data_IF_814789468979
#
_entry.id   IF_814789468979
#
_cell.length_a   1.000
_cell.length_b   1.000
_cell.length_c   1.000
_cell.angle_alpha   90.00
_cell.angle_beta   90.00
_cell.angle_gamma   90.00
#
_symmetry.space_group_name_H-M   'P 1'
#
loop_
_entity.id
_entity.type
_entity.pdbx_description
1 polymer ?
#
# COMPACT_ATOMS: atom_id res chain seq x y z
N UNK A 1 -8.01 30.81 -2.89
CA UNK A 1 -9.14 30.48 -3.31
C UNK A 1 -9.38 30.06 -1.74
N UNK A 2 -10.24 30.76 -1.02
CA UNK A 2 -11.08 30.36 -0.22
C UNK A 2 -11.33 28.59 0.19
N UNK A 3 -12.04 28.52 -1.41
CA UNK A 3 -12.83 27.30 -1.50
C UNK A 3 -12.14 26.72 -2.98
N UNK A 4 -11.95 25.24 -3.10
CA UNK A 4 -11.63 24.96 -4.26
C UNK A 4 -12.39 24.15 -5.09
N UNK A 5 -13.82 24.02 -4.55
CA UNK A 5 -15.12 23.94 -5.48
C UNK A 5 -15.82 25.21 -5.10
N UNK A 6 -16.28 25.90 -6.53
CA UNK A 6 -16.94 26.92 -6.52
C UNK A 6 -18.43 26.88 -6.40
N UNK A 7 -19.46 25.59 -6.53
CA UNK A 7 -20.56 25.29 -6.11
C UNK A 7 -20.79 23.80 -5.55
N UNK A 8 -20.86 23.99 -4.39
CA UNK A 8 -21.00 22.86 -3.47
C UNK A 8 -22.03 21.51 -4.10
N UNK A 9 -21.89 20.19 -4.18
CA UNK A 9 -22.90 19.63 -4.50
C UNK A 9 -23.98 19.32 -3.54
N UNK A 10 -25.08 19.19 -4.17
CA UNK A 10 -26.03 19.02 -3.01
C UNK A 10 -26.23 17.75 -2.24
N UNK A 11 -26.22 18.41 -1.33
CA UNK A 11 -25.79 17.16 0.22
C UNK A 11 -26.67 16.39 0.07
N UNK A 12 -26.04 14.84 0.55
CA UNK A 12 -26.94 13.81 0.89
C UNK A 12 -26.93 13.78 2.58
N UNK A 13 -27.69 12.77 2.68
CA UNK A 13 -28.29 12.48 4.36
C UNK A 13 -27.10 11.20 5.06
N UNK A 14 -27.01 11.02 6.18
CA UNK A 14 -26.91 9.76 6.83
C UNK A 14 -27.99 9.32 6.95
N UNK A 15 -28.15 7.92 6.46
CA UNK A 15 -29.77 7.43 6.18
C UNK A 15 -29.46 6.20 7.48
N UNK A 16 -28.13 5.46 7.43
CA UNK A 16 -28.03 4.48 8.69
C UNK A 16 -26.67 4.67 9.64
N UNK A 17 -27.19 4.71 10.83
CA UNK A 17 -25.85 4.96 11.87
C UNK A 17 -25.63 3.57 12.85
N UNK A 18 -24.74 3.01 12.66
CA UNK A 18 -24.23 2.18 13.32
C UNK A 18 -22.73 1.81 14.04
N UNK A 19 -22.68 1.43 15.81
CA UNK A 19 -21.78 1.83 16.10
C UNK A 19 -21.17 0.38 16.60
N UNK A 20 -20.13 -0.06 16.30
CA UNK A 20 -19.33 -1.10 16.70
C UNK A 20 -18.35 -0.94 17.95
N UNK A 21 -18.91 -1.71 18.98
CA UNK A 21 -18.58 -1.21 20.06
C UNK A 21 -16.81 -2.08 20.17
N UNK A 22 -16.46 -2.75 19.91
CA UNK A 22 -15.20 -4.06 19.88
C UNK A 22 -14.06 -2.83 19.39
N UNK A 23 -14.23 -2.03 18.28
CA UNK A 23 -13.45 -1.03 17.63
C UNK A 23 -13.63 0.25 18.12
N UNK A 24 -15.06 0.58 18.24
CA UNK A 24 -14.66 2.00 18.96
C UNK A 24 -15.35 2.79 18.17
N UNK A 25 -15.75 2.48 16.64
CA UNK A 25 -16.46 3.25 15.21
C UNK A 25 -17.72 3.04 15.18
N UNK A 26 -18.03 4.02 14.80
CA UNK A 26 -19.45 4.78 14.47
C UNK A 26 -19.33 4.70 12.89
N UNK A 27 -20.40 3.77 12.68
CA UNK A 27 -20.45 3.82 10.88
C UNK A 27 -21.48 4.42 10.16
N UNK A 28 -21.41 5.28 9.48
CA UNK A 28 -22.78 5.87 8.27
C UNK A 28 -22.75 5.09 7.37
N UNK A 29 -23.61 4.91 6.62
CA UNK A 29 -24.39 4.64 5.30
C UNK A 29 -25.20 5.82 4.90
N UNK A 30 -24.13 6.34 3.89
CA UNK A 30 -24.83 7.78 3.06
C UNK A 30 -26.17 7.65 2.26
N UNK A 31 -27.02 8.65 1.94
CA UNK A 31 -28.36 8.18 0.99
C UNK A 31 -28.12 7.87 -0.29
N UNK A 32 -26.96 8.09 -0.97
CA UNK A 32 -25.70 8.09 -1.77
C UNK A 32 -25.45 6.52 -1.90
N UNK A 33 -25.19 5.56 -0.97
CA UNK A 33 -24.89 4.57 -0.46
C UNK A 33 -23.39 4.04 -0.38
N UNK A 34 -22.43 5.55 -0.23
CA UNK A 34 -21.16 5.63 0.54
C UNK A 34 -21.45 5.24 1.97
N UNK A 35 -20.39 4.21 1.95
CA UNK A 35 -20.05 4.53 3.87
C UNK A 35 -18.78 5.08 4.01
N UNK A 36 -18.81 5.18 5.53
CA UNK A 36 -17.93 5.80 6.16
C UNK A 36 -17.82 5.03 7.63
N UNK A 37 -16.45 5.23 8.59
CA UNK A 37 -16.15 4.75 9.36
C UNK A 37 -15.42 5.44 10.07
N UNK A 38 -15.78 6.07 11.10
CA UNK A 38 -15.11 7.79 12.41
C UNK A 38 -14.71 6.46 13.47
N UNK A 39 -13.41 6.77 13.86
CA UNK A 39 -12.90 6.74 14.97
C UNK A 39 -12.07 7.51 15.82
N UNK A 40 -12.95 8.39 17.00
CA UNK A 40 -12.61 9.07 17.73
C UNK A 40 -11.56 8.57 17.97
N UNK A 41 -9.73 9.44 18.21
CA UNK A 41 -9.12 9.39 19.33
C UNK A 41 -8.71 10.41 19.65
N UNK A 42 -7.99 10.62 20.73
CA UNK A 42 -7.65 11.86 21.30
C UNK A 42 -6.20 12.14 21.39
N UNK A 43 -5.30 11.37 20.84
CA UNK A 43 -3.49 11.10 20.55
C UNK A 43 -2.58 12.29 20.01
N UNK A 44 -3.71 12.62 19.17
CA UNK A 44 -3.00 13.95 19.00
C UNK A 44 -4.19 14.90 18.32
N UNK A 45 -4.14 16.69 18.78
CA UNK A 45 -5.13 17.41 18.77
C UNK A 45 -5.50 17.86 17.49
N UNK A 46 -4.03 17.94 16.59
CA UNK A 46 -4.41 18.09 15.37
C UNK A 46 -4.58 17.42 14.05
N UNK A 47 -4.48 16.61 14.40
CA UNK A 47 -4.58 15.28 13.13
C UNK A 47 -5.81 14.73 13.07
N UNK A 48 -6.37 14.23 12.17
CA UNK A 48 -7.57 13.40 11.41
C UNK A 48 -6.67 12.63 10.33
N UNK A 49 -6.43 11.37 10.18
CA UNK A 49 -6.15 10.42 8.99
C UNK A 49 -7.31 10.28 8.32
N UNK A 50 -7.32 10.12 7.16
CA UNK A 50 -7.83 9.90 6.08
C UNK A 50 -8.10 8.52 5.49
N UNK A 51 -8.58 8.17 4.90
CA UNK A 51 -7.80 6.47 4.11
C UNK A 51 -9.98 6.22 3.53
N UNK A 52 -9.76 6.42 1.96
CA UNK A 52 -10.39 5.82 1.45
C UNK A 52 -9.97 4.14 0.48
N UNK A 53 -10.56 3.45 0.35
CA UNK A 53 -9.85 2.32 -0.40
C UNK A 53 -11.40 1.63 -0.91
N UNK A 54 -10.84 0.80 -2.21
CA UNK A 54 -12.53 -0.10 -3.00
C UNK A 54 -11.57 -1.52 -3.28
N UNK A 55 -11.87 -2.69 -3.68
CA UNK A 55 -11.27 -3.56 -3.97
C UNK A 55 -11.52 -3.61 -5.70
N UNK A 56 -10.49 -3.62 -6.74
CA UNK A 56 -11.03 -3.97 -8.01
C UNK A 56 -9.07 -3.64 -8.43
N UNK A 57 -8.33 -2.59 -8.32
CA UNK A 57 -7.03 -2.15 -8.72
C UNK A 57 -6.69 -2.87 -10.06
N UNK A 58 -5.14 -2.77 -10.17
CA UNK A 58 -4.89 -2.96 -11.64
C UNK A 58 -5.31 -4.59 -11.82
N UNK A 59 -6.02 -5.68 -11.65
CA UNK A 59 -6.96 -6.59 -11.72
C UNK A 59 -7.69 -6.58 -12.24
N UNK A 60 -8.27 -5.57 -12.53
CA UNK A 60 -9.38 -5.08 -13.38
C UNK A 60 -9.00 -4.12 -14.86
N UNK A 61 -7.59 -4.27 -15.20
CA UNK A 61 -7.21 -3.61 -16.15
C UNK A 61 -6.79 -4.85 -17.24
N UNK A 62 -6.69 -4.67 -18.26
CA UNK A 62 -6.39 -5.47 -19.67
C UNK A 62 -4.75 -5.44 -19.99
N UNK A 63 -4.44 -6.22 -19.83
CA UNK A 63 -2.64 -6.38 -19.85
C UNK A 63 -2.17 -5.51 -20.57
N UNK A 64 -2.70 -4.90 -21.81
CA UNK A 64 -1.92 -4.16 -22.57
C UNK A 64 -1.97 -2.72 -22.18
N UNK A 65 -3.13 -2.40 -21.26
CA UNK A 65 -3.28 -1.31 -20.74
C UNK A 65 -2.50 -0.78 -19.21
N UNK A 66 -1.81 -1.74 -19.07
CA UNK A 66 -0.94 -1.71 -17.41
C UNK A 66 0.10 -0.48 -17.51
N UNK A 67 1.32 -0.15 -18.68
CA UNK A 67 1.88 0.41 -18.87
C UNK A 67 1.20 1.82 -18.40
N UNK A 68 0.16 2.11 -18.74
CA UNK A 68 -0.75 3.34 -18.41
C UNK A 68 -1.04 3.29 -17.49
N UNK A 69 -1.54 2.05 -16.71
CA UNK A 69 -2.04 1.70 -15.40
C UNK A 69 -1.43 1.92 -14.41
N UNK A 70 0.23 1.56 -14.44
CA UNK A 70 1.37 2.08 -13.60
C UNK A 70 1.39 3.28 -13.16
N UNK A 71 1.37 4.59 -14.01
CA UNK A 71 1.51 5.74 -14.13
C UNK A 71 0.33 6.39 -14.40
N UNK A 72 -0.79 5.75 -13.93
CA UNK A 72 -2.47 6.78 -13.89
C UNK A 72 -2.64 7.90 -12.84
N UNK A 73 -2.13 7.21 -11.70
CA UNK A 73 -2.44 8.62 -10.17
C UNK A 73 -1.06 9.12 -10.89
N UNK A 74 0.31 9.23 -11.01
CA UNK A 74 1.39 10.15 -11.02
C UNK A 74 0.58 11.40 -12.16
N UNK A 75 -0.03 10.69 -13.70
CA UNK A 75 -0.46 11.37 -14.13
C UNK A 75 -1.72 12.62 -13.71
N UNK A 76 -2.37 12.00 -13.16
CA UNK A 76 -3.68 12.86 -12.33
C UNK A 76 -3.12 13.34 -11.35
N UNK A 77 -2.49 13.51 -10.48
CA UNK A 77 -1.08 14.40 -9.58
C UNK A 77 -0.31 15.24 -9.97
N UNK A 78 0.06 14.89 -11.48
CA UNK A 78 0.81 15.83 -12.14
C UNK A 78 -0.07 17.08 -12.92
N UNK A 79 -1.43 16.63 -13.17
CA UNK A 79 -2.06 17.62 -14.08
C UNK A 79 -3.20 18.36 -13.49
N UNK A 80 -3.48 18.40 -12.17
CA UNK A 80 -4.39 19.18 -10.97
C UNK A 80 -5.38 18.82 -11.57
N UNK A 81 -6.27 19.44 -10.79
CA UNK A 81 -7.97 19.29 -10.86
C UNK A 81 -8.64 20.05 -10.99
N UNK A 82 -9.67 20.26 -11.53
CA UNK A 82 -10.55 21.05 -12.00
C UNK A 82 -9.98 22.17 -12.91
N UNK A 83 -9.96 23.15 -12.91
CA UNK A 83 -9.46 24.34 -13.64
C UNK A 83 -7.90 24.96 -12.90
N UNK A 84 -7.30 23.91 -12.26
CA UNK A 84 -6.40 24.26 -11.02
C UNK A 84 -5.04 23.27 -11.90
N UNK A 85 -4.01 24.32 -12.61
CA UNK A 85 -2.67 23.31 -12.27
C UNK A 85 -2.09 22.51 -10.89
N UNK A 86 -1.24 21.72 -10.96
CA UNK A 86 -0.59 21.66 -9.77
C UNK A 86 -0.19 21.99 -9.53
N UNK A 87 0.42 22.90 -9.81
CA UNK A 87 1.24 24.71 -9.35
C UNK A 87 -0.03 25.06 -8.69
N UNK A 88 -1.05 25.66 -9.50
CA UNK A 88 -2.15 26.29 -8.67
C UNK A 88 -2.74 25.80 -7.73
N UNK A 89 -2.60 24.65 -7.92
CA UNK A 89 -3.27 23.69 -6.47
C UNK A 89 -2.56 24.32 -5.48
N UNK A 90 -0.90 23.78 -5.53
CA UNK A 90 -0.21 23.98 -4.72
C UNK A 90 -0.46 25.55 -4.06
N UNK A 91 -0.69 26.69 -4.51
CA UNK A 91 -0.47 27.50 -4.03
C UNK A 91 -1.93 28.09 -3.28
N UNK A 92 -3.08 27.28 -4.00
CA UNK A 92 -4.16 27.40 -2.69
C UNK A 92 -4.57 26.95 -1.67
N UNK A 93 -3.27 25.97 -1.63
CA UNK A 93 -2.93 25.01 -0.48
C UNK A 93 -1.92 25.43 0.35
N UNK A 94 -1.45 27.16 -0.01
CA UNK A 94 -0.22 27.62 1.18
C UNK A 94 -1.31 27.63 2.32
N UNK A 95 -0.75 27.36 3.45
CA UNK A 95 -0.95 28.24 4.92
C UNK A 95 -1.82 26.95 5.09
N UNK A 96 -2.51 25.59 4.69
CA UNK A 96 -3.14 24.71 5.18
C UNK A 96 -2.31 23.29 5.32
N UNK A 97 -3.08 22.76 6.67
CA UNK A 97 -2.01 21.45 7.11
C UNK A 97 -2.99 20.28 6.39
N UNK A 98 -3.15 20.23 5.16
CA UNK A 98 -4.05 19.15 4.38
C UNK A 98 -3.25 18.62 3.65
N UNK A 99 -3.36 17.10 2.87
CA UNK A 99 -2.74 16.29 2.19
C UNK A 99 -3.24 14.79 2.25
N UNK A 100 -3.80 14.87 0.52
CA UNK A 100 -4.29 13.60 0.08
C UNK A 100 -3.79 13.33 -1.35
N UNK A 101 -3.73 11.87 -1.77
CA UNK A 101 -3.33 11.22 -2.43
C UNK A 101 -4.40 10.20 -3.16
N UNK A 102 -4.27 9.77 -4.13
CA UNK A 102 -4.47 8.64 -5.16
C UNK A 102 -3.56 7.64 -5.16
N UNK A 103 -3.91 6.39 -5.21
CA UNK A 103 -3.32 5.39 -5.38
C UNK A 103 -3.90 4.34 -6.43
N UNK A 104 -3.34 3.18 -7.07
CA UNK A 104 -4.16 2.28 -7.67
C UNK A 104 -2.89 0.97 -7.44
N UNK A 105 -3.53 -0.10 -6.79
CA UNK A 105 -2.53 -0.85 -6.35
C UNK A 105 -2.88 -2.02 -7.10
N UNK A 106 -1.96 -3.36 -7.19
CA UNK A 106 -2.67 -4.61 -8.02
C UNK A 106 -4.08 -5.18 -7.83
N UNK A 107 -4.73 -4.56 -6.26
CA UNK A 107 -5.81 -5.08 -6.20
C UNK A 107 -7.12 -4.49 -5.62
N UNK A 108 -6.29 -3.16 -5.61
CA UNK A 108 -7.39 -1.77 -4.68
C UNK A 108 -6.75 -0.54 -5.33
N UNK A 109 -7.51 0.45 -5.50
CA UNK A 109 -8.00 1.48 -5.12
C UNK A 109 -7.98 2.13 -4.35
N UNK A 110 -7.49 3.67 -3.60
CA UNK A 110 -7.32 4.36 -2.64
C UNK A 110 -7.06 6.05 -2.57
N UNK A 111 -7.06 6.40 -1.78
CA UNK A 111 -6.73 7.70 -1.13
C UNK A 111 -6.64 7.48 0.35
N UNK A 112 -5.24 8.19 0.50
CA UNK A 112 -5.00 8.08 1.65
C UNK A 112 -4.11 9.73 1.83
N UNK A 113 -4.90 10.57 3.09
CA UNK A 113 -4.72 11.94 3.48
C UNK A 113 -4.33 12.05 4.89
N UNK A 114 -4.50 13.18 5.26
CA UNK A 114 -4.55 13.40 6.35
C UNK A 114 -4.98 14.92 6.55
N UNK A 115 -5.57 15.53 7.30
CA UNK A 115 -5.72 17.12 7.96
C UNK A 115 -5.55 17.47 9.38
N UNK A 116 -5.75 18.58 9.79
CA UNK A 116 -6.47 19.02 10.93
C UNK A 116 -8.00 18.85 11.00
N UNK A 117 -8.62 19.52 12.11
CA UNK A 117 -9.88 19.94 12.20
C UNK A 117 -10.29 21.04 10.95
N UNK A 118 -9.49 21.68 11.30
CA UNK A 118 -9.66 23.54 10.96
C UNK A 118 -9.64 23.24 8.94
N UNK A 119 -8.96 22.31 8.42
CA UNK A 119 -8.79 22.39 7.04
C UNK A 119 -9.50 20.83 6.21
N UNK A 120 -10.10 20.04 7.32
CA UNK A 120 -11.02 19.07 7.17
C UNK A 120 -11.95 19.51 5.87
N UNK A 121 -12.30 20.76 5.98
CA UNK A 121 -13.18 21.03 4.20
C UNK A 121 -12.35 20.67 3.42
N UNK A 122 -11.35 21.48 3.62
CA UNK A 122 -10.81 21.41 2.13
C UNK A 122 -9.81 19.84 2.06
N UNK A 123 -9.91 19.06 2.62
CA UNK A 123 -9.16 17.39 2.55
C UNK A 123 -10.44 16.95 1.78
N UNK A 124 -11.75 17.15 2.17
CA UNK A 124 -12.58 16.45 1.45
C UNK A 124 -13.30 17.36 0.36
N UNK A 125 -13.01 18.27 -0.43
CA UNK A 125 -12.68 18.96 -1.38
C UNK A 125 -12.02 18.59 -2.59
N UNK A 126 -11.10 18.36 -1.88
CA UNK A 126 -10.04 17.53 -2.41
C UNK A 126 -10.26 15.92 -2.86
N UNK A 127 -10.54 15.69 -1.86
CA UNK A 127 -11.21 14.04 -2.76
C UNK A 127 -12.89 13.91 -3.17
N UNK A 128 -13.33 15.46 -3.42
CA UNK A 128 -14.21 15.43 -4.29
C UNK A 128 -13.74 15.23 -5.43
N UNK A 129 -12.88 16.67 -5.62
CA UNK A 129 -12.20 16.17 -6.79
C UNK A 129 -11.14 15.45 -7.40
N UNK A 130 -10.74 14.82 -6.83
CA UNK A 130 -10.36 13.78 -6.97
C UNK A 130 -11.52 12.74 -7.93
N UNK A 131 -12.42 12.51 -6.98
CA UNK A 131 -13.66 11.55 -7.66
C UNK A 131 -14.10 12.10 -8.77
N UNK A 132 -14.29 13.39 -9.51
CA UNK A 132 -14.95 14.36 -10.03
C UNK A 132 -14.45 14.84 -11.10
N UNK A 133 -13.12 15.35 -11.19
CA UNK A 133 -12.89 16.34 -12.23
C UNK A 133 -10.85 16.29 -12.19
N UNK A 134 -10.46 15.05 -12.29
CA UNK A 134 -9.34 14.92 -12.66
C UNK A 134 -8.97 15.63 -14.03
N UNK A 135 -7.71 16.76 -14.11
CA UNK A 135 -7.66 17.65 -14.84
C UNK A 135 -6.38 16.78 -15.84
N UNK A 136 -7.04 16.99 -17.16
CA UNK A 136 -6.03 16.51 -18.46
C UNK A 136 -5.01 17.68 -18.71
N UNK A 137 -3.89 17.43 -18.68
CA UNK A 137 -2.23 18.26 -19.20
C UNK A 137 -1.46 17.46 -20.04
N UNK A 138 -1.53 17.59 -21.57
CA UNK A 138 -0.38 17.26 -22.21
C UNK A 138 0.77 17.81 -21.51
N UNK A 139 1.23 19.14 -21.34
CA UNK A 139 2.78 19.34 -21.26
C UNK A 139 2.85 19.34 -19.58
N UNK A 140 2.43 18.60 -18.48
CA UNK A 140 2.53 18.10 -17.05
C UNK A 140 2.66 16.54 -17.62
N UNK A 141 2.06 16.19 -18.47
CA UNK A 141 2.42 14.52 -19.08
C UNK A 141 3.39 14.64 -19.74
N UNK A 142 3.86 15.47 -20.46
CA UNK A 142 5.10 15.19 -21.23
C UNK A 142 6.41 15.54 -20.42
N UNK A 143 6.72 16.28 -19.36
CA UNK A 143 7.08 17.22 -18.60
C UNK A 143 7.15 15.27 -18.01
N UNK A 144 6.68 14.76 -17.31
CA UNK A 144 6.76 13.28 -16.51
C UNK A 144 7.30 12.39 -17.33
N UNK A 145 6.88 12.29 -18.62
CA UNK A 145 7.58 11.45 -19.71
C UNK A 145 8.98 11.54 -20.06
N UNK A 146 9.87 13.44 -19.91
CA UNK A 146 10.50 13.64 -19.76
C UNK A 146 11.97 13.50 -18.71
N UNK A 147 10.81 13.43 -17.43
CA UNK A 147 11.85 13.46 -16.25
C UNK A 147 12.08 11.61 -16.23
N UNK A 148 11.23 10.67 -16.25
CA UNK A 148 11.03 9.58 -16.40
C UNK A 148 12.38 8.65 -17.27
N UNK A 149 12.19 9.35 -18.63
CA UNK A 149 13.22 9.12 -19.62
C UNK A 149 15.01 9.09 -18.55
N UNK A 150 14.74 10.22 -18.33
CA UNK A 150 16.13 11.08 -17.70
C UNK A 150 16.15 10.02 -16.23
N UNK A 151 15.80 9.51 -15.97
CA UNK A 151 15.71 8.65 -14.73
C UNK A 151 16.63 7.41 -15.30
N UNK A 152 16.03 6.80 -16.15
CA UNK A 152 15.71 5.41 -16.81
C UNK A 152 17.73 5.56 -17.56
N UNK A 153 17.86 6.82 -17.85
CA UNK A 153 18.95 6.70 -19.21
C UNK A 153 19.65 5.92 -18.93
N UNK A 154 20.52 5.98 -17.54
CA UNK A 154 21.46 5.06 -16.98
C UNK A 154 21.23 3.50 -16.40
N UNK A 155 20.02 3.46 -16.27
CA UNK A 155 18.96 1.92 -15.54
C UNK A 155 20.19 0.93 -16.15
N UNK A 156 20.39 0.46 -16.96
CA UNK A 156 20.84 -0.77 -17.46
C UNK A 156 22.28 -0.86 -17.00
N UNK A 157 22.71 -0.13 -16.87
CA UNK A 157 24.20 0.34 -16.32
C UNK A 157 24.46 0.11 -14.58
N UNK A 158 23.39 0.06 -14.06
CA UNK A 158 23.16 -0.31 -12.39
C UNK A 158 23.00 -1.70 -12.04
N UNK A 159 24.06 -2.47 -11.62
CA UNK A 159 23.61 -4.22 -11.33
C UNK A 159 22.62 -4.16 -10.33
N UNK A 160 22.58 -3.50 -9.08
CA UNK A 160 21.09 -3.52 -8.31
C UNK A 160 20.28 -3.43 -8.71
N UNK A 161 19.87 -2.52 -9.92
CA UNK A 161 18.22 -2.52 -10.71
C UNK A 161 18.30 -3.81 -11.29
N UNK A 162 18.90 -4.61 -12.31
CA UNK A 162 18.82 -6.03 -12.91
C UNK A 162 18.66 -7.03 -11.53
N UNK A 163 19.10 -6.88 -10.53
CA UNK A 163 18.33 -7.88 -9.32
C UNK A 163 17.62 -7.84 -9.01
N UNK A 164 17.09 -6.46 -8.72
CA UNK A 164 15.92 -5.99 -8.77
C UNK A 164 14.82 -6.64 -9.61
N UNK A 165 15.44 -6.02 -10.60
CA UNK A 165 14.14 -6.85 -11.91
C UNK A 165 14.14 -7.96 -11.85
N UNK A 166 15.14 -8.97 -11.81
CA UNK A 166 15.15 -10.65 -11.73
C UNK A 166 13.98 -11.06 -10.71
N UNK A 167 14.17 -10.42 -9.14
CA UNK A 167 13.89 -10.75 -8.06
C UNK A 167 11.89 -10.60 -8.00
N UNK A 168 11.31 -9.20 -8.93
CA UNK A 168 10.14 -8.97 -9.33
C UNK A 168 9.55 -9.82 -10.30
N UNK A 169 10.52 -10.64 -11.42
CA UNK A 169 10.04 -11.29 -12.64
C UNK A 169 9.96 -12.41 -11.87
N UNK A 170 10.84 -13.39 -11.35
CA UNK A 170 10.44 -14.68 -10.94
C UNK A 170 9.71 -14.62 -9.50
N UNK A 171 9.47 -13.73 -8.74
CA UNK A 171 8.05 -13.52 -7.54
C UNK A 171 6.75 -13.53 -8.44
N UNK A 172 6.91 -13.64 -9.51
CA UNK A 172 5.77 -13.56 -10.32
C UNK A 172 5.61 -14.19 -11.13
N UNK A 173 6.61 -15.58 -11.39
CA UNK A 173 7.06 -16.51 -12.75
C UNK A 173 6.95 -16.04 -13.57
N UNK A 174 7.76 -14.85 -14.16
CA UNK A 174 7.34 -14.07 -15.19
C UNK A 174 6.34 -13.87 -16.16
N UNK A 175 5.32 -13.41 -15.56
CA UNK A 175 3.95 -13.34 -15.64
C UNK A 175 3.98 -11.62 -16.46
N UNK A 176 3.41 -11.68 -18.02
CA UNK A 176 3.40 -10.73 -18.39
C UNK A 176 2.52 -9.29 -18.21
N UNK A 177 1.94 -9.86 -16.72
CA UNK A 177 0.84 -8.66 -15.85
C UNK A 177 2.52 -7.78 -15.05
N UNK A 178 3.81 -8.25 -14.82
CA UNK A 178 4.44 -7.63 -14.29
C UNK A 178 5.38 -6.29 -14.94
N UNK A 179 5.04 -5.72 -14.18
CA UNK A 179 5.54 -3.81 -15.23
C UNK A 179 6.37 -3.69 -14.62
N UNK A 180 7.91 -3.61 -15.59
CA UNK A 180 9.34 -3.07 -15.02
C UNK A 180 9.00 -1.71 -15.56
N UNK A 181 9.23 -0.58 -14.30
CA UNK A 181 9.52 0.87 -15.18
C UNK A 181 10.87 0.73 -15.98
N UNK A 182 11.24 0.59 -17.46
CA UNK A 182 11.98 0.72 -18.14
C UNK A 182 11.38 1.86 -19.50
N UNK A 183 12.63 1.74 -20.44
CA UNK A 183 12.15 2.59 -21.42
C UNK A 183 11.36 2.14 -22.16
N UNK A 184 11.10 1.10 -22.29
CA UNK A 184 9.97 -0.11 -23.14
C UNK A 184 8.52 0.49 -22.76
N UNK A 185 8.35 0.27 -21.42
CA UNK A 185 7.09 0.53 -20.71
C UNK A 185 7.00 2.11 -20.95
N UNK A 186 7.83 3.14 -20.59
CA UNK A 186 7.28 4.21 -20.75
C UNK A 186 7.02 4.67 -22.61
N UNK A 187 7.52 3.98 -23.20
CA UNK A 187 7.50 3.82 -24.73
C UNK A 187 5.57 3.45 -24.94
N UNK A 188 4.97 2.44 -24.03
CA UNK A 188 3.57 1.96 -24.05
C UNK A 188 2.13 2.99 -23.28
N UNK A 189 3.36 4.03 -22.83
CA UNK A 189 2.10 4.63 -21.81
C UNK A 189 1.54 5.87 -22.39
N UNK A 190 0.75 6.31 -22.32
CA UNK A 190 -0.68 7.25 -23.41
C UNK A 190 -1.41 8.25 -21.88
N UNK A 191 -1.22 9.09 -22.28
CA UNK A 191 -2.13 10.33 -20.92
C UNK A 191 -3.34 9.69 -21.39
N UNK A 192 -4.46 9.53 -22.28
CA UNK A 192 -5.42 9.51 -22.34
C UNK A 192 -5.78 8.01 -21.82
N UNK A 193 -5.46 6.94 -22.39
CA UNK A 193 -5.47 5.58 -21.69
C UNK A 193 -5.51 5.66 -19.89
N UNK A 194 -3.95 6.90 -19.14
CA UNK A 194 -3.88 6.87 -17.96
C UNK A 194 -5.18 7.26 -17.26
N UNK A 195 -5.83 8.45 -18.03
CA UNK A 195 -7.26 9.32 -17.92
C UNK A 195 -8.27 8.03 -17.26
N UNK A 196 -8.57 7.28 -18.67
CA UNK A 196 -9.47 6.17 -18.55
C UNK A 196 -9.15 5.03 -17.40
N UNK A 197 -7.93 5.01 -17.32
CA UNK A 197 -7.81 3.60 -16.11
C UNK A 197 -8.11 4.50 -15.05
N UNK A 198 -7.59 5.64 -14.97
CA UNK A 198 -7.61 6.45 -13.35
C UNK A 198 -9.25 6.65 -13.55
N UNK A 199 -10.17 7.05 -13.80
CA UNK A 199 -11.63 7.23 -14.32
C UNK A 199 -12.50 5.76 -13.99
N UNK A 200 -12.10 5.10 -14.59
CA UNK A 200 -12.89 3.57 -14.06
C UNK A 200 -12.38 2.92 -12.99
N UNK A 201 -11.16 3.25 -12.53
CA UNK A 201 -10.77 2.45 -10.56
C UNK A 201 -11.78 3.88 -9.58
N UNK A 202 -12.13 5.04 -10.25
CA UNK A 202 -12.46 5.80 -9.20
C UNK A 202 -13.97 6.30 -9.74
N UNK A 203 -14.16 5.29 -10.24
CA UNK A 203 -16.21 5.46 -11.11
C UNK A 203 -16.62 5.42 -9.81
N UNK A 204 -16.99 5.40 -8.64
CA UNK A 204 -18.26 4.88 -7.82
C UNK A 204 -17.61 4.48 -6.64
N UNK A 205 -17.98 6.28 -5.94
CA UNK A 205 -17.48 6.13 -4.30
C UNK A 205 -18.35 5.10 -3.70
N UNK A 206 -19.60 4.79 -4.45
CA UNK A 206 -20.02 3.39 -3.16
C UNK A 206 -18.89 2.32 -3.19
N UNK A 207 -18.42 2.00 -3.82
CA UNK A 207 -17.55 0.78 -3.94
C UNK A 207 -16.84 1.30 -3.00
N UNK A 208 -16.20 2.34 -2.30
CA UNK A 208 -14.96 2.63 -1.46
C UNK A 208 -15.51 2.65 -0.10
N UNK A 209 -15.00 1.90 0.94
CA UNK A 209 -15.15 2.45 2.73
C UNK A 209 -14.10 3.72 2.97
N UNK A 210 -14.91 4.80 3.63
CA UNK A 210 -14.06 5.63 3.84
C UNK A 210 -13.80 6.02 5.67
N UNK A 211 -12.18 6.06 5.95
CA UNK A 211 -12.57 6.24 7.48
C UNK A 211 -11.69 7.38 7.51
N UNK A 212 -12.05 8.02 9.15
CA UNK A 212 -11.90 9.17 9.70
C UNK A 212 -11.16 8.68 11.25
N UNK A 213 -9.84 9.00 11.08
CA UNK A 213 -9.78 8.32 12.23
C UNK A 213 -8.80 9.68 13.03
N UNK A 214 -8.97 9.87 14.47
CA UNK A 214 -8.02 11.07 14.97
C UNK A 214 -9.21 11.73 16.06
N UNK A 215 -8.88 13.32 16.08
CA UNK A 215 -9.57 13.82 16.86
C UNK A 215 -10.73 14.83 16.11
N UNK A 216 -12.22 13.61 16.22
CA UNK A 216 -12.99 13.88 15.00
C UNK A 216 -13.85 13.50 15.99
N UNK A 217 -15.43 13.97 16.29
CA UNK A 217 -16.08 14.03 16.74
C UNK A 217 -17.87 13.91 15.65
N UNK A 218 -17.98 11.95 15.80
CA UNK A 218 -19.21 11.62 14.86
C UNK A 218 -20.71 12.34 15.42
N UNK A 219 -20.58 12.86 16.46
CA UNK A 219 -21.69 13.41 16.84
C UNK A 219 -21.92 15.19 16.64
N UNK A 220 -20.11 15.67 16.04
CA UNK A 220 -20.79 17.49 15.38
C UNK A 220 -21.46 17.43 13.97
N UNK A 221 -22.43 18.61 14.63
CA UNK A 221 -23.11 18.31 13.39
C UNK A 221 -22.47 19.08 12.22
N UNK A 222 -21.47 20.06 12.82
CA UNK A 222 -20.61 20.58 11.58
C UNK A 222 -20.28 19.52 10.57
N UNK A 223 -19.53 18.70 11.32
CA UNK A 223 -18.56 17.64 10.47
C UNK A 223 -19.61 16.23 9.46
N UNK A 224 -20.59 16.36 10.36
CA UNK A 224 -21.29 15.23 9.50
C UNK A 224 -21.98 16.22 8.16
N UNK A 225 -21.99 17.32 8.60
CA UNK A 225 -23.05 18.44 7.61
C UNK A 225 -21.63 18.33 6.43
N UNK A 226 -20.18 18.32 6.88
CA UNK A 226 -19.25 18.55 5.23
C UNK A 226 -19.38 16.43 5.07
N UNK A 227 -19.57 16.11 5.85
CA UNK A 227 -19.51 14.80 5.26
C UNK A 227 -20.88 14.35 4.37
N UNK A 228 -21.66 14.79 4.84
CA UNK A 228 -22.91 14.88 3.67
C UNK A 228 -22.88 14.98 2.67
N UNK A 229 -22.15 16.78 2.69
CA UNK A 229 -21.98 17.17 1.60
C UNK A 229 -20.96 16.71 0.57
N UNK A 230 -19.62 16.63 1.16
CA UNK A 230 -18.60 16.15 -0.07
C UNK A 230 -18.85 14.99 -0.43
N UNK A 231 -18.89 14.10 0.61
CA UNK A 231 -19.16 12.25 0.29
C UNK A 231 -20.05 12.08 -0.26
N UNK A 232 -21.48 12.57 0.54
CA UNK A 232 -22.92 12.32 0.25
C UNK A 232 -23.30 13.02 -1.12
N UNK A 233 -22.72 13.98 -1.21
CA UNK A 233 -22.87 14.82 -2.83
C UNK A 233 -22.44 14.18 -4.13
N UNK A 234 -21.34 12.86 -3.63
CA UNK A 234 -21.25 12.24 -4.78
C UNK A 234 -21.48 11.22 -5.46
N UNK A 235 -21.83 11.60 -6.89
CA UNK A 235 -22.72 10.49 -7.82
C UNK A 235 -22.27 8.99 -7.62
N UNK A 236 -23.04 8.29 -7.61
CA UNK A 236 -22.93 6.78 -7.20
C UNK A 236 -23.41 5.89 -8.03
N UNK A 237 -23.38 4.72 -8.10
CA UNK A 237 -24.03 3.64 -9.20
C UNK A 237 -24.31 2.47 -7.63
N UNK A 238 -25.53 1.92 -8.87
CA UNK A 238 -25.26 0.43 -7.52
C UNK A 238 -24.50 -0.46 -7.97
N UNK A 239 -24.12 -0.88 -9.46
CA UNK A 239 -23.45 -2.05 -9.71
C UNK A 239 -21.85 -1.39 -8.66
N UNK A 240 -21.78 -2.49 -7.88
CA UNK A 240 -20.40 -2.82 -7.13
C UNK A 240 -19.65 -3.79 -7.92
N UNK A 241 -17.83 -3.10 -8.32
CA UNK A 241 -17.07 -3.93 -8.45
C UNK A 241 -16.08 -4.91 -7.27
N UNK A 242 -15.27 -6.18 -8.13
CA UNK A 242 -14.43 -6.54 -7.26
C UNK A 242 -13.43 -7.00 -7.63
N UNK A 243 -12.08 -6.89 -7.04
CA UNK A 243 -10.87 -7.33 -7.57
C UNK A 243 -10.91 -9.01 -8.15
N UNK A 244 -10.66 -8.94 -9.08
CA UNK A 244 -10.55 -10.28 -9.18
C UNK A 244 -8.89 -10.64 -9.51
N UNK A 245 -8.95 -12.21 -9.72
CA UNK A 245 -8.10 -12.80 -9.50
C UNK A 245 -6.97 -12.76 -10.95
N UNK A 246 -6.04 -12.33 -10.79
CA UNK A 246 -4.88 -12.17 -11.80
C UNK A 246 -4.22 -13.12 -12.28
N UNK A 247 -4.61 -14.45 -11.59
CA UNK A 247 -3.49 -15.87 -11.60
C UNK A 247 -2.22 -15.41 -11.75
N UNK A 248 -1.68 -14.37 -10.81
CA UNK A 248 -0.21 -14.25 -11.16
C UNK A 248 0.19 -14.58 -9.52
N UNK A 249 0.93 -16.06 -9.28
CA UNK A 249 1.75 -16.61 -8.79
C UNK A 249 3.28 -16.92 -8.76
N UNK A 250 3.77 -17.23 -7.74
CA UNK A 250 5.36 -17.62 -7.63
C UNK A 250 5.24 -19.34 -8.38
N UNK A 251 6.35 -19.49 -8.65
CA UNK A 251 6.51 -20.30 -9.44
C UNK A 251 6.18 -21.75 -8.22
N UNK A 252 5.78 -23.01 -8.49
CA UNK A 252 5.70 -24.20 -7.35
C UNK A 252 6.97 -24.50 -7.32
N UNK A 253 7.37 -24.97 -6.22
CA UNK A 253 9.35 -25.98 -6.15
C UNK A 253 10.28 -25.18 -5.85
N UNK A 254 11.30 -25.58 -5.90
CA UNK A 254 12.50 -25.22 -6.03
C UNK A 254 12.78 -24.23 -7.20
N UNK A 255 12.80 -23.11 -7.18
CA UNK A 255 13.73 -22.14 -8.22
C UNK A 255 14.62 -21.71 -7.96
N UNK A 256 15.47 -21.54 -8.72
CA UNK A 256 16.91 -21.07 -8.99
C UNK A 256 17.27 -19.66 -9.47
N UNK A 257 17.76 -18.76 -9.43
CA UNK A 257 18.43 -17.76 -10.83
C UNK A 257 19.77 -17.44 -9.93
N UNK A 258 20.29 -17.42 -10.85
CA UNK A 258 22.46 -17.04 -10.76
C UNK A 258 22.65 -15.84 -11.65
N UNK A 259 22.89 -15.24 -11.24
CA UNK A 259 23.69 -14.26 -12.70
C UNK A 259 24.83 -13.01 -11.98
N UNK A 260 25.44 -12.84 -12.90
CA UNK A 260 26.64 -11.71 -12.71
C UNK A 260 26.80 -10.23 -13.34
N UNK A 261 26.97 -9.62 -12.70
CA UNK A 261 27.28 -7.80 -13.63
C UNK A 261 28.61 -7.65 -12.61
N UNK A 262 29.10 -6.66 -13.82
CA UNK A 262 30.22 -5.91 -13.36
C UNK A 262 30.20 -4.81 -12.32
N UNK A 263 31.00 -4.75 -11.34
CA UNK A 263 30.59 -3.72 -10.26
C UNK A 263 32.03 -3.48 -10.02
N UNK A 264 32.41 -2.36 -9.71
CA UNK A 264 33.58 -1.55 -9.01
C UNK A 264 33.98 -2.38 -8.18
N UNK A 265 32.86 -2.73 -6.69
CA UNK A 265 33.11 -3.38 -5.40
C UNK A 265 32.27 -4.83 -5.90
N UNK A 266 33.18 -5.77 -5.56
CA UNK A 266 32.42 -7.07 -5.08
C UNK A 266 31.69 -7.41 -4.20
N UNK A 267 30.08 -7.63 -4.92
CA UNK A 267 29.36 -7.67 -3.63
C UNK A 267 28.21 -8.82 -4.48
N UNK A 268 27.67 -10.16 -3.58
CA UNK A 268 27.00 -10.61 -3.99
C UNK A 268 25.24 -10.54 -3.67
N UNK A 269 24.25 -9.76 -4.12
CA UNK A 269 22.96 -10.03 -3.06
C UNK A 269 22.30 -11.07 -2.94
N UNK A 270 21.81 -11.15 -2.04
CA UNK A 270 20.98 -12.76 -2.13
C UNK A 270 19.72 -12.66 -1.53
N UNK A 271 18.59 -13.48 -2.21
CA UNK A 271 17.27 -13.03 -1.40
C UNK A 271 16.38 -14.84 -1.84
N UNK A 272 16.10 -14.98 -0.49
CA UNK A 272 15.47 -16.19 -0.29
C UNK A 272 14.19 -16.26 -0.28
N UNK A 273 13.24 -16.44 -0.38
CA UNK A 273 11.70 -16.69 0.12
C UNK A 273 11.12 -17.89 -0.34
N UNK A 274 10.18 -18.46 1.19
CA UNK A 274 9.56 -19.55 0.87
C UNK A 274 8.20 -19.12 0.79
N UNK A 275 7.22 -19.38 -0.42
CA UNK A 275 6.03 -19.26 -0.32
C UNK A 275 5.35 -20.29 -0.06
N UNK A 276 4.00 -20.19 0.82
CA UNK A 276 3.18 -21.40 0.51
C UNK A 276 1.42 -21.31 0.09
N UNK A 277 0.84 -21.83 -0.83
CA UNK A 277 -0.44 -21.15 -1.03
C UNK A 277 -1.20 -22.46 -0.23
N UNK A 278 -0.90 -23.20 0.77
CA UNK A 278 -1.69 -23.95 1.34
C UNK A 278 -1.92 -23.61 2.64
N UNK A 279 -1.90 -22.77 3.37
CA UNK A 279 -2.02 -22.34 4.59
C UNK A 279 -3.11 -20.91 4.27
N UNK A 280 -4.36 -21.39 5.46
CA UNK A 280 -5.21 -20.47 5.63
C UNK A 280 -5.33 -19.07 6.06
N UNK A 281 -5.70 -18.38 5.22
CA UNK A 281 -5.19 -16.94 6.17
C UNK A 281 -6.14 -17.29 7.48
N UNK A 282 -5.48 -16.94 8.91
CA UNK A 282 -6.30 -16.34 10.12
C UNK A 282 -5.28 -15.54 10.81
N UNK A 283 -5.96 -15.25 11.80
CA UNK A 283 -5.11 -14.36 12.60
C UNK A 283 -3.75 -14.90 13.10
N UNK A 284 -4.12 -15.95 13.91
CA UNK A 284 -2.94 -16.47 14.42
C UNK A 284 -1.93 -17.10 13.76
N UNK A 285 -2.22 -17.75 12.10
CA UNK A 285 -1.41 -18.25 11.17
C UNK A 285 -0.64 -16.35 10.73
N UNK A 286 -0.81 -15.45 10.40
CA UNK A 286 -0.24 -14.53 10.37
C UNK A 286 0.68 -13.77 11.30
N UNK A 287 -0.01 -13.66 13.37
CA UNK A 287 1.01 -13.63 13.89
C UNK A 287 2.13 -14.62 14.20
N UNK A 288 1.62 -15.99 14.04
CA UNK A 288 3.10 -17.04 13.73
C UNK A 288 4.32 -16.87 12.95
N UNK A 289 3.80 -16.29 11.66
CA UNK A 289 4.68 -15.86 10.37
C UNK A 289 5.62 -14.46 10.86
N UNK A 290 4.66 -13.52 11.62
CA UNK A 290 5.60 -12.83 12.15
C UNK A 290 6.60 -13.26 12.89
N UNK A 291 5.89 -13.42 13.96
CA UNK A 291 7.09 -14.21 14.86
C UNK A 291 8.29 -14.85 14.37
N UNK A 292 8.10 -16.15 13.54
CA UNK A 292 9.43 -16.48 12.86
C UNK A 292 10.23 -15.89 12.44
N UNK A 293 9.81 -14.57 11.73
CA UNK A 293 10.61 -13.96 10.80
C UNK A 293 11.69 -13.25 11.89
N UNK A 294 10.46 -12.41 12.89
CA UNK A 294 11.37 -11.98 13.95
C UNK A 294 12.78 -13.02 14.63
N UNK A 295 12.23 -13.66 15.08
CA UNK A 295 12.64 -15.25 15.75
C UNK A 295 14.33 -15.41 14.80
N UNK A 296 13.74 -15.89 13.43
CA UNK A 296 15.16 -15.81 12.72
C UNK A 296 15.71 -15.07 12.09
N UNK A 297 15.31 -13.37 12.22
CA UNK A 297 16.01 -12.23 12.30
C UNK A 297 17.23 -12.13 13.52
N UNK A 298 16.43 -12.58 14.93
CA UNK A 298 17.89 -12.61 15.97
C UNK A 298 18.96 -14.17 15.68
N UNK A 299 18.32 -15.30 15.08
CA UNK A 299 19.28 -16.03 15.17
C UNK A 299 20.08 -15.29 13.86
N UNK A 300 19.97 -15.20 12.70
CA UNK A 300 20.76 -15.11 11.49
C UNK A 300 21.84 -13.88 12.43
N UNK A 301 21.41 -12.70 13.15
CA UNK A 301 22.57 -11.73 13.76
C UNK A 301 23.48 -12.47 14.62
N UNK A 302 22.95 -13.50 15.44
CA UNK A 302 23.86 -14.35 16.13
C UNK A 302 25.02 -15.00 15.00
N UNK A 303 24.00 -15.95 14.22
CA UNK A 303 24.92 -17.06 13.32
C UNK A 303 25.58 -16.04 12.62
N UNK A 304 25.19 -15.34 11.64
CA UNK A 304 25.70 -14.74 10.61
C UNK A 304 27.00 -13.07 10.76
N UNK A 305 26.07 -12.40 11.12
CA UNK A 305 27.08 -11.10 11.97
C UNK A 305 27.94 -11.06 12.84
N UNK A 306 27.66 -11.53 13.98
CA UNK A 306 28.25 -12.25 15.01
C UNK A 306 29.66 -13.27 15.31
N UNK A 307 29.10 -14.10 14.60
CA UNK A 307 30.16 -15.18 14.62
C UNK A 307 30.59 -15.48 13.11
N UNK A 308 30.47 -15.63 12.37
CA UNK A 308 30.88 -15.17 10.46
C UNK A 308 31.91 -13.87 10.47
N UNK A 309 30.93 -12.53 10.50
CA UNK A 309 31.10 -11.45 10.69
C UNK A 309 31.38 -11.53 9.19
N UNK A 310 30.33 -11.83 8.06
CA UNK A 310 30.25 -11.81 6.61
C UNK A 310 29.09 -10.98 6.33
N UNK A 311 28.45 -10.60 6.97
CA UNK A 311 27.52 -10.03 6.08
C UNK A 311 26.82 -8.38 7.67
N UNK A 312 26.67 -7.22 6.78
CA UNK A 312 25.99 -6.52 7.65
C UNK A 312 24.95 -6.57 8.06
N UNK A 313 24.17 -7.62 8.29
CA UNK A 313 22.65 -7.99 8.81
C UNK A 313 21.86 -8.51 7.83
N UNK A 314 20.90 -9.84 8.34
CA UNK A 314 20.13 -10.49 7.30
C UNK A 314 18.96 -9.71 7.59
N UNK A 315 18.05 -9.20 6.81
CA UNK A 315 16.70 -8.99 6.76
C UNK A 315 15.39 -9.92 6.93
N UNK A 316 15.05 -10.20 7.62
CA UNK A 316 14.14 -11.49 7.62
C UNK A 316 12.61 -11.08 8.42
N UNK A 317 11.50 -11.04 7.52
CA UNK A 317 10.26 -11.32 7.62
C UNK A 317 9.07 -12.47 7.33
N UNK A 318 8.39 -12.34 8.02
CA UNK A 318 7.33 -13.37 7.15
C UNK A 318 6.01 -13.02 7.50
N UNK A 319 5.22 -13.16 6.61
CA UNK A 319 3.54 -12.33 6.70
C UNK A 319 2.93 -13.29 5.82
N UNK A 320 1.12 -13.18 5.86
CA UNK A 320 0.41 -13.63 5.38
C UNK A 320 -0.81 -12.44 4.23
N UNK A 321 -0.67 -13.08 3.23
CA UNK A 321 -1.84 -12.04 2.88
C UNK A 321 -3.08 -13.12 2.40
N UNK A 322 -4.60 -12.46 2.22
CA UNK A 322 -5.60 -13.24 1.99
C UNK A 322 -5.82 -13.22 0.50
N UNK A 323 -5.83 -11.82 -0.06
CA UNK A 323 -6.20 -11.59 -1.41
C UNK A 323 -4.53 -11.57 -2.46
N UNK A 324 -5.14 -12.39 -3.85
CA UNK A 324 -5.92 -12.71 -4.43
C UNK A 324 -6.94 -14.13 -3.93
N UNK A 325 -5.77 -14.78 -3.28
CA UNK A 325 -5.30 -16.27 -2.66
C UNK A 325 -4.75 -16.06 -1.66
N UNK A 326 -4.85 -17.18 -0.53
CA UNK A 326 -4.33 -16.71 0.78
C UNK A 326 -3.08 -17.29 0.30
N UNK A 327 -1.81 -16.88 1.18
CA UNK A 327 -0.46 -17.03 0.71
C UNK A 327 -0.05 -16.60 2.31
N UNK A 328 1.01 -17.74 3.02
CA UNK A 328 2.01 -17.11 3.87
C UNK A 328 3.35 -17.11 2.63
N UNK A 329 4.30 -16.03 3.54
CA UNK A 329 5.52 -15.75 2.81
C UNK A 329 6.60 -15.54 4.16
N UNK A 330 8.10 -15.96 4.00
CA UNK A 330 9.38 -16.01 4.31
C UNK A 330 10.06 -15.25 3.34
N UNK A 331 11.14 -14.44 3.98
CA UNK A 331 11.68 -13.67 2.75
C UNK A 331 13.11 -13.57 3.67
N UNK A 332 14.15 -13.83 3.28
CA UNK A 332 15.33 -13.58 3.98
C UNK A 332 16.06 -12.59 2.84
N UNK A 333 16.94 -11.67 3.24
CA UNK A 333 17.82 -10.97 2.35
C UNK A 333 18.93 -10.53 3.47
N UNK A 334 19.99 -10.26 2.28
CA UNK A 334 21.51 -10.24 2.55
C UNK A 334 22.35 -10.16 1.14
N UNK A 335 23.37 -9.24 1.62
CA UNK A 335 24.51 -9.08 1.16
C UNK A 335 25.84 -8.95 1.15
N UNK A 336 26.74 -9.88 0.73
CA UNK A 336 28.17 -10.36 1.39
C UNK A 336 29.23 -10.43 0.43
N UNK A 337 30.37 -10.87 1.14
CA UNK A 337 31.56 -10.84 -0.04
C UNK A 337 31.41 -12.39 -1.04
N UNK A 338 31.79 -12.52 -2.31
CA UNK A 338 30.94 -13.62 -2.89
C UNK A 338 31.69 -14.62 -2.74
N UNK A 339 32.87 -14.54 -1.66
CA UNK A 339 33.46 -15.99 -1.27
C UNK A 339 32.72 -16.69 -0.16
N UNK A 340 31.69 -15.71 0.65
CA UNK A 340 31.17 -16.47 1.54
C UNK A 340 29.74 -16.26 1.25
N UNK A 341 29.43 -16.17 0.17
CA UNK A 341 27.98 -16.40 -0.18
C UNK A 341 26.94 -18.07 -0.13
N UNK A 342 28.04 -19.00 -0.61
CA UNK A 342 27.63 -20.66 -0.30
C UNK A 342 27.76 -20.67 1.04
N UNK A 343 28.52 -20.15 1.83
CA UNK A 343 28.46 -20.72 3.45
C UNK A 343 27.26 -19.98 4.33
N UNK A 344 27.18 -18.39 3.82
CA UNK A 344 26.37 -17.81 4.49
C UNK A 344 24.68 -18.65 4.09
N UNK A 345 24.44 -18.77 2.80
CA UNK A 345 23.29 -19.31 2.47
C UNK A 345 23.30 -20.48 2.96
N UNK A 346 24.24 -21.70 2.88
CA UNK A 346 24.04 -22.88 3.76
C UNK A 346 23.21 -22.39 5.32
N UNK A 347 24.36 -21.81 5.93
CA UNK A 347 23.34 -21.02 7.14
C UNK A 347 22.34 -20.43 7.39
N UNK A 348 21.11 -19.76 6.14
CA UNK A 348 20.45 -19.22 6.74
C UNK A 348 19.07 -20.85 6.29
N UNK A 349 19.29 -21.67 5.38
CA UNK A 349 18.71 -22.78 5.12
C UNK A 349 18.75 -23.38 6.31
N UNK A 350 19.89 -23.60 7.25
CA UNK A 350 20.03 -24.53 8.61
C UNK A 350 19.24 -24.11 9.69
N UNK A 351 19.28 -22.79 9.85
CA UNK A 351 18.66 -21.92 10.65
C UNK A 351 16.93 -22.30 10.24
N UNK A 352 16.61 -22.23 8.92
CA UNK A 352 14.97 -22.66 9.16
C UNK A 352 14.65 -24.12 9.29
N UNK A 353 15.64 -24.81 8.97
CA UNK A 353 15.47 -26.41 9.29
C UNK A 353 15.40 -26.78 10.31
N UNK A 354 16.12 -26.23 11.47
CA UNK A 354 16.09 -26.22 13.16
C UNK A 354 14.89 -25.93 13.54
N UNK A 355 14.55 -24.44 13.21
CA UNK A 355 12.95 -24.17 13.60
C UNK A 355 12.05 -25.17 13.09
N UNK A 356 11.64 -25.92 11.94
CA UNK A 356 11.05 -26.37 11.76
C UNK A 356 11.30 -28.22 12.61
N UNK A 357 12.28 -28.50 12.60
CA UNK A 357 12.29 -29.41 13.71
C UNK A 357 12.12 -29.49 14.84
N UNK A 358 13.05 -28.30 15.93
CA UNK A 358 13.15 -28.58 16.97
C UNK A 358 11.96 -27.36 17.66
N UNK A 359 11.60 -26.21 17.20
CA UNK A 359 11.22 -25.20 17.31
C UNK A 359 11.79 -23.90 17.70
N UNK A 360 11.90 -23.19 17.91
CA UNK A 360 12.41 -21.78 18.03
C UNK A 360 13.01 -21.90 19.47
N UNK A 361 14.28 -21.24 19.69
CA UNK A 361 14.78 -21.31 21.27
C UNK A 361 13.76 -20.49 22.00
N UNK A 362 13.45 -21.36 23.13
CA UNK A 362 12.50 -20.61 24.41
C UNK A 362 12.85 -19.21 24.66
N UNK A 363 14.38 -18.88 24.67
CA UNK A 363 14.42 -17.73 24.68
C UNK A 363 14.80 -16.32 23.58
N UNK A 364 14.38 -16.89 22.53
CA UNK A 364 14.43 -16.29 21.44
C UNK A 364 12.78 -16.03 21.44
N UNK A 365 12.04 -17.08 21.59
CA UNK A 365 10.18 -17.37 21.38
C UNK A 365 10.22 -15.86 22.36
N UNK A 366 10.78 -15.86 23.73
CA UNK A 366 10.58 -14.81 25.01
C UNK A 366 10.64 -13.67 24.73
N UNK A 367 12.11 -13.45 24.46
CA UNK A 367 12.29 -12.36 23.67
C UNK A 367 10.98 -11.55 22.59
N UNK A 368 11.05 -12.59 21.65
CA UNK A 368 10.08 -11.74 20.57
C UNK A 368 8.72 -11.50 21.15
N UNK A 369 8.29 -12.13 21.74
CA UNK A 369 7.20 -12.20 22.68
C UNK A 369 7.19 -10.86 23.46
N UNK A 370 7.66 -10.40 24.03
CA UNK A 370 7.76 -9.39 25.34
C UNK A 370 7.92 -8.34 23.65
N UNK A 371 8.85 -8.22 23.27
CA UNK A 371 9.22 -7.09 22.08
C UNK A 371 8.06 -6.84 21.43
N UNK A 372 7.07 -7.69 20.72
CA UNK A 372 5.48 -7.72 20.53
C UNK A 372 4.89 -7.16 20.85
N UNK A 373 4.45 -7.53 22.37
CA UNK A 373 3.78 -7.22 23.42
C UNK A 373 3.74 -5.43 23.33
N UNK A 374 5.26 -5.28 23.58
CA UNK A 374 5.66 -3.79 23.51
C UNK A 374 5.47 -2.92 22.52
N UNK A 375 5.34 -3.19 21.43
CA UNK A 375 5.03 -2.81 20.54
C UNK A 375 3.88 -2.92 19.88
N UNK A 376 3.01 -3.84 20.58
CA UNK A 376 1.37 -3.17 20.56
C UNK A 376 1.08 -2.21 21.43
N UNK A 377 1.19 -2.47 22.75
CA UNK A 377 1.15 -1.39 23.96
C UNK A 377 1.47 -0.14 23.18
N UNK A 378 2.71 0.45 22.53
CA UNK A 378 2.86 1.86 22.05
C UNK A 378 2.18 2.03 20.82
N UNK A 379 1.50 1.20 19.88
CA UNK A 379 0.17 0.75 18.68
C UNK A 379 -0.59 1.67 19.33
N UNK A 380 -1.60 1.23 20.31
CA UNK A 380 -2.45 1.61 20.91
C UNK A 380 -2.84 3.41 21.22
N UNK A 381 -1.55 3.78 20.72
CA UNK A 381 -1.59 5.24 21.05
C UNK A 381 -1.24 5.84 19.78
N UNK A 382 -1.27 5.19 18.68
CA UNK A 382 -1.06 5.65 17.39
C UNK A 382 -2.51 5.71 16.63
N UNK A 383 -2.78 6.89 15.74
CA UNK A 383 -4.07 6.59 14.63
C UNK A 383 -3.54 6.16 13.23
N UNK A 384 -2.17 5.92 13.11
CA UNK A 384 -2.21 5.07 12.18
C UNK A 384 -2.38 3.93 12.33
N UNK A 385 -1.75 3.20 13.95
CA UNK A 385 -2.42 1.94 14.40
C UNK A 385 -3.81 1.23 13.80
N UNK A 386 -4.32 2.29 14.28
CA UNK A 386 -6.06 2.29 14.35
C UNK A 386 -6.49 2.03 12.45
N UNK A 387 -6.02 3.07 11.98
CA UNK A 387 -6.23 3.05 10.45
C UNK A 387 -5.90 1.89 9.97
N UNK A 388 -4.83 1.21 10.03
CA UNK A 388 -4.23 0.12 9.47
C UNK A 388 -5.63 -1.54 9.99
N UNK A 389 -5.85 -0.76 11.50
CA UNK A 389 -6.64 -2.34 11.84
C UNK A 389 -8.03 -1.98 11.38
N UNK A 390 -8.67 -1.11 11.16
CA UNK A 390 -9.90 -0.40 10.02
C UNK A 390 -9.72 -0.74 9.16
N UNK A 391 -8.89 -0.55 8.25
CA UNK A 391 -8.82 -1.26 7.10
C UNK A 391 -8.59 -2.37 6.65
N UNK A 392 -7.84 -3.19 7.81
CA UNK A 392 -7.76 -4.68 7.81
C UNK A 392 -9.41 -5.17 7.95
N UNK A 393 -9.59 -5.03 8.94
CA UNK A 393 -10.88 -5.06 9.59
C UNK A 393 -12.06 -5.32 7.82
N UNK A 394 -12.06 -4.22 7.51
CA UNK A 394 -13.09 -4.04 6.74
C UNK A 394 -12.88 -4.50 5.19
N UNK A 395 -11.50 -5.10 5.12
CA UNK A 395 -10.89 -5.68 3.91
C UNK A 395 -11.48 -7.32 3.88
N UNK A 396 -10.78 -7.63 5.12
CA UNK A 396 -10.95 -8.82 5.28
C UNK A 396 -12.26 -9.52 5.97
N UNK A 397 -12.86 -8.76 6.80
CA UNK A 397 -13.62 -9.19 7.71
C UNK A 397 -13.21 -10.05 8.70
N UNK A 398 -12.19 -9.74 9.77
CA UNK A 398 -11.65 -10.16 10.54
C UNK A 398 -11.59 -9.08 11.47
N UNK A 399 -11.97 -9.30 12.82
CA UNK A 399 -11.72 -8.75 14.11
C UNK A 399 -10.41 -9.02 14.48
N UNK A 400 -9.55 -7.73 14.65
CA UNK A 400 -7.91 -8.08 15.23
C UNK A 400 -8.18 -7.23 16.61
#
# INVERSE_FOLDING_TARGET
RENLVETAPKAGKIKKTTYNETLGVTEWTLSNGVRVAVKPTTFKQDEILFYAFSQGGRSLVATEDLPSAVLATDVVELGGLADMSATDLQKALTGKRVSISPSISAYTESLNGSSTIKDLETLLQLNYLYFTAPRRDEESFQTLMSILESQLANRDKNPKVAWSDSVQMMASNYSDRTMILNKELLSKVSLDKALEVYKARFANPADFMFFFVGNVDPADKAFQAQVCTWLGGLKTSKKLEKAADDKVRVALGIQKNYFTRQMETKTASNRIQYTSYDMPYTLANNLNMEMIGRVLSTRYLESIREREGGSYGVGCAGWMNRHPVAYAQLIMQFDTDPEKQEKLMSIIHEEVKTIVKDGPLVKDLQKEKESMLKDFEEDLEKNGYWEDVLTTYYKNGINY
#
